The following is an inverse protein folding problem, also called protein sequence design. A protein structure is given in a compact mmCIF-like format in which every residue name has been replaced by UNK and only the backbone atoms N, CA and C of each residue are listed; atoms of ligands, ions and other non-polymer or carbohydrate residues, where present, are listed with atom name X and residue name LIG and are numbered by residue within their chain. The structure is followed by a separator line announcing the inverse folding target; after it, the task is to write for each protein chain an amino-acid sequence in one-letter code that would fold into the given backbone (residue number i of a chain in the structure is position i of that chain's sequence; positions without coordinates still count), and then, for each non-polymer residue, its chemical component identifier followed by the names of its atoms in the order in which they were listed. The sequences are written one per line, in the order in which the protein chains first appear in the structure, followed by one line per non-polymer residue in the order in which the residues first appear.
data_IF_010409731629
#
_entry.id   IF_010409731629
#
_cell.length_a   1.000
_cell.length_b   1.000
_cell.length_c   1.000
_cell.angle_alpha   90.00
_cell.angle_beta   90.00
_cell.angle_gamma   90.00
#
_symmetry.space_group_name_H-M   'P 1'
#
loop_
_entity.id
_entity.type
_entity.pdbx_description
1 polymer ?
2 non-polymer ?
3 non-polymer ?
#
# COMPACT_ATOMS: atom_id res chain seq x y z
N UNK A 21 -15.44 -26.68 6.21
CA UNK A 21 -14.62 -27.28 7.25
C UNK A 21 -13.23 -27.57 6.73
N UNK A 22 -12.63 -26.62 6.01
CA UNK A 22 -11.27 -26.83 5.37
C UNK A 22 -10.08 -26.33 6.21
N UNK A 23 -8.89 -26.85 5.95
CA UNK A 23 -7.76 -26.66 6.86
C UNK A 23 -6.39 -26.73 6.13
N UNK A 24 -5.33 -26.21 6.79
CA UNK A 24 -4.03 -25.94 6.14
C UNK A 24 -2.83 -26.23 7.06
N UNK A 25 -1.89 -27.07 6.61
CA UNK A 25 -0.62 -27.21 7.33
C UNK A 25 0.34 -26.17 6.82
N UNK A 26 1.07 -25.56 7.73
CA UNK A 26 2.24 -24.78 7.37
C UNK A 26 3.31 -25.13 8.40
N UNK A 27 4.34 -25.85 7.95
CA UNK A 27 5.50 -26.12 8.78
C UNK A 27 5.12 -27.03 9.99
N UNK A 28 4.12 -27.89 9.81
CA UNK A 28 3.52 -28.63 10.92
C UNK A 28 2.17 -28.10 11.39
N UNK A 29 2.07 -26.79 11.64
CA UNK A 29 0.91 -26.21 12.35
C UNK A 29 -0.36 -26.14 11.50
N UNK A 30 -1.49 -26.47 12.12
CA UNK A 30 -2.75 -26.65 11.42
C UNK A 30 -3.67 -25.47 11.73
N UNK A 31 -4.18 -24.84 10.68
CA UNK A 31 -4.94 -23.61 10.78
C UNK A 31 -6.29 -23.91 10.16
N UNK A 32 -7.34 -23.50 10.84
CA UNK A 32 -8.71 -23.71 10.40
C UNK A 32 -9.15 -22.46 9.60
N UNK A 33 -9.61 -22.64 8.37
CA UNK A 33 -9.99 -21.52 7.53
C UNK A 33 -11.34 -20.97 7.97
N UNK A 34 -11.36 -19.72 8.41
CA UNK A 34 -12.62 -19.01 8.60
C UNK A 34 -13.18 -18.60 7.24
N UNK A 35 -12.88 -17.41 6.75
CA UNK A 35 -13.27 -17.05 5.40
C UNK A 35 -12.07 -16.61 4.56
N UNK A 36 -12.33 -16.53 3.26
CA UNK A 36 -11.41 -15.96 2.30
C UNK A 36 -11.68 -14.48 2.26
N UNK A 37 -10.62 -13.69 2.13
CA UNK A 37 -10.74 -12.22 2.14
C UNK A 37 -9.97 -11.52 1.04
N UNK A 38 -9.31 -12.28 0.16
CA UNK A 38 -8.54 -11.71 -0.94
C UNK A 38 -8.38 -12.75 -2.02
N UNK A 39 -8.20 -12.31 -3.26
CA UNK A 39 -7.85 -13.21 -4.37
C UNK A 39 -7.24 -12.42 -5.51
N UNK A 40 -6.32 -13.05 -6.22
CA UNK A 40 -5.53 -12.41 -7.26
C UNK A 40 -5.41 -13.38 -8.39
N UNK A 41 -4.28 -13.43 -9.06
CA UNK A 41 -4.10 -14.33 -10.18
C UNK A 41 -4.17 -15.78 -9.72
N UNK A 42 -3.10 -16.22 -9.05
CA UNK A 42 -3.01 -17.56 -8.51
C UNK A 42 -3.16 -17.55 -6.99
N UNK A 43 -3.51 -16.39 -6.44
CA UNK A 43 -3.31 -16.11 -5.03
C UNK A 43 -4.66 -15.96 -4.34
N UNK A 44 -4.79 -16.59 -3.17
CA UNK A 44 -5.91 -16.36 -2.27
C UNK A 44 -5.35 -15.92 -0.92
N UNK A 45 -6.10 -15.09 -0.21
CA UNK A 45 -5.83 -14.83 1.19
C UNK A 45 -7.00 -15.31 2.07
N UNK A 46 -6.68 -15.89 3.22
CA UNK A 46 -7.65 -16.41 4.14
C UNK A 46 -7.38 -15.87 5.52
N UNK A 47 -8.42 -15.38 6.17
CA UNK A 47 -8.46 -15.29 7.63
C UNK A 47 -8.54 -16.72 8.16
N UNK A 48 -7.73 -17.07 9.15
CA UNK A 48 -7.66 -18.45 9.68
C UNK A 48 -7.53 -18.45 11.22
N UNK A 49 -7.56 -19.62 11.86
CA UNK A 49 -7.25 -19.75 13.32
C UNK A 49 -6.32 -20.88 13.51
N UNK A 50 -5.37 -20.75 14.43
CA UNK A 50 -4.59 -21.93 14.86
C UNK A 50 -5.43 -22.82 15.78
N UNK A 51 -4.84 -23.89 16.30
CA UNK A 51 -5.52 -24.72 17.30
C UNK A 51 -6.08 -23.86 18.46
N UNK A 52 -5.27 -22.89 18.92
CA UNK A 52 -5.58 -22.07 20.12
C UNK A 52 -6.57 -20.93 19.84
N UNK A 53 -7.29 -21.01 18.73
CA UNK A 53 -8.41 -20.09 18.42
C UNK A 53 -7.95 -18.64 18.23
N UNK A 54 -6.67 -18.47 17.86
CA UNK A 54 -6.08 -17.16 17.51
C UNK A 54 -6.14 -16.90 16.02
N UNK A 55 -6.34 -15.65 15.67
CA UNK A 55 -6.54 -15.28 14.26
C UNK A 55 -5.23 -14.98 13.48
N UNK A 56 -5.18 -15.38 12.21
CA UNK A 56 -4.08 -15.06 11.28
C UNK A 56 -4.59 -14.88 9.84
N UNK A 57 -3.73 -14.33 9.01
CA UNK A 57 -3.98 -14.27 7.59
C UNK A 57 -3.00 -15.21 6.96
N UNK A 58 -3.46 -15.99 5.99
CA UNK A 58 -2.59 -16.86 5.21
C UNK A 58 -2.78 -16.55 3.75
N UNK A 59 -1.68 -16.19 3.08
CA UNK A 59 -1.66 -16.00 1.66
C UNK A 59 -1.23 -17.29 1.04
N UNK A 60 -2.06 -17.80 0.14
CA UNK A 60 -1.75 -19.02 -0.59
C UNK A 60 -1.49 -18.64 -2.04
N UNK A 61 -0.42 -19.17 -2.60
CA UNK A 61 -0.13 -18.93 -3.99
C UNK A 61 0.03 -20.26 -4.67
N UNK A 62 -0.55 -20.37 -5.86
CA UNK A 62 -0.54 -21.63 -6.59
C UNK A 62 0.43 -21.55 -7.75
N UNK A 63 1.46 -22.39 -7.71
CA UNK A 63 2.58 -22.25 -8.63
C UNK A 63 2.50 -23.15 -9.86
N UNK A 64 1.32 -23.69 -10.15
CA UNK A 64 1.25 -24.80 -11.09
C UNK A 64 1.30 -24.42 -12.56
N UNK A 65 0.99 -23.19 -12.91
CA UNK A 65 1.20 -22.71 -14.29
C UNK A 65 2.15 -21.48 -14.33
N UNK A 66 3.08 -21.38 -13.38
CA UNK A 66 3.88 -20.16 -13.20
C UNK A 66 5.26 -20.27 -13.83
N UNK A 67 5.61 -19.30 -14.67
CA UNK A 67 6.92 -19.27 -15.34
C UNK A 67 7.98 -18.63 -14.47
N UNK A 68 9.24 -18.82 -14.83
CA UNK A 68 10.38 -18.46 -13.97
C UNK A 68 10.45 -16.98 -13.59
N UNK A 69 10.04 -16.08 -14.48
CA UNK A 69 10.00 -14.64 -14.15
C UNK A 69 8.96 -14.43 -13.03
N UNK A 70 7.82 -15.10 -13.13
CA UNK A 70 6.82 -15.07 -12.04
C UNK A 70 7.36 -15.69 -10.73
N UNK A 71 7.86 -16.92 -10.79
CA UNK A 71 8.48 -17.54 -9.63
C UNK A 71 9.58 -16.71 -8.99
N UNK A 72 10.45 -16.11 -9.78
CA UNK A 72 11.56 -15.33 -9.19
C UNK A 72 11.03 -14.09 -8.51
N UNK A 73 10.01 -13.49 -9.09
CA UNK A 73 9.39 -12.32 -8.48
C UNK A 73 8.72 -12.67 -7.12
N UNK A 74 8.20 -13.90 -6.99
CA UNK A 74 7.57 -14.34 -5.73
C UNK A 74 8.62 -14.58 -4.68
N UNK A 75 9.59 -15.42 -5.03
CA UNK A 75 10.82 -15.61 -4.22
C UNK A 75 11.40 -14.28 -3.68
N UNK A 76 11.45 -13.29 -4.56
CA UNK A 76 11.89 -11.97 -4.20
C UNK A 76 11.00 -11.31 -3.15
N UNK A 77 9.68 -11.26 -3.31
CA UNK A 77 8.83 -10.55 -2.29
C UNK A 77 9.03 -11.21 -0.93
N UNK A 78 9.04 -12.54 -0.88
CA UNK A 78 9.22 -13.24 0.40
C UNK A 78 10.52 -12.86 1.10
N UNK A 79 11.61 -12.97 0.35
CA UNK A 79 12.93 -12.59 0.82
C UNK A 79 13.00 -11.17 1.39
N UNK A 80 12.49 -10.23 0.64
CA UNK A 80 12.41 -8.83 1.06
C UNK A 80 11.45 -8.60 2.22
N UNK A 81 10.26 -9.21 2.17
CA UNK A 81 9.26 -9.09 3.24
C UNK A 81 9.80 -9.62 4.55
N UNK A 82 10.49 -10.74 4.49
CA UNK A 82 11.11 -11.31 5.66
C UNK A 82 12.15 -10.39 6.28
N UNK A 83 12.98 -9.80 5.44
CA UNK A 83 14.05 -8.92 5.89
C UNK A 83 13.41 -7.65 6.44
N UNK A 84 12.56 -7.00 5.65
CA UNK A 84 12.00 -5.66 5.99
C UNK A 84 11.21 -5.62 7.26
N UNK A 85 10.55 -6.72 7.50
CA UNK A 85 9.62 -6.87 8.59
C UNK A 85 10.31 -6.78 9.97
N UNK A 86 11.58 -7.14 10.07
CA UNK A 86 12.34 -6.87 11.30
C UNK A 86 12.89 -5.42 11.52
N UNK A 87 12.84 -4.55 10.50
CA UNK A 87 13.28 -3.13 10.67
C UNK A 87 12.15 -2.17 10.95
N UNK A 88 10.90 -2.63 10.86
CA UNK A 88 9.74 -1.79 11.08
C UNK A 88 8.52 -2.65 11.36
N UNK A 89 7.73 -2.24 12.36
CA UNK A 89 6.44 -2.86 12.61
C UNK A 89 5.33 -2.18 11.82
N UNK A 90 5.70 -1.21 10.96
CA UNK A 90 4.80 -0.69 9.93
C UNK A 90 4.85 -1.49 8.63
N UNK A 91 5.72 -2.49 8.56
CA UNK A 91 5.64 -3.49 7.51
C UNK A 91 4.90 -4.68 8.12
N UNK A 92 4.09 -5.35 7.32
CA UNK A 92 3.30 -6.47 7.80
C UNK A 92 4.21 -7.53 8.45
N UNK A 93 3.71 -8.14 9.50
CA UNK A 93 4.40 -9.19 10.26
C UNK A 93 4.19 -10.51 9.51
N UNK A 94 5.26 -11.05 8.93
CA UNK A 94 5.27 -12.41 8.37
C UNK A 94 5.73 -13.45 9.35
N UNK A 95 4.83 -14.24 9.87
CA UNK A 95 5.20 -15.18 10.93
C UNK A 95 6.05 -16.30 10.42
N UNK A 96 5.56 -16.97 9.38
CA UNK A 96 6.27 -18.12 8.79
C UNK A 96 5.79 -18.39 7.36
N UNK A 97 6.46 -19.31 6.68
CA UNK A 97 6.09 -19.59 5.31
C UNK A 97 6.60 -20.89 4.80
N UNK A 98 5.91 -21.43 3.80
CA UNK A 98 6.24 -22.70 3.21
C UNK A 98 6.30 -22.48 1.71
N UNK A 99 7.28 -23.09 1.06
CA UNK A 99 7.43 -22.95 -0.38
C UNK A 99 7.95 -24.23 -1.01
N UNK A 100 7.17 -24.73 -1.96
CA UNK A 100 7.50 -25.91 -2.74
C UNK A 100 7.37 -25.56 -4.21
N UNK A 101 7.47 -26.56 -5.07
CA UNK A 101 7.31 -26.31 -6.50
C UNK A 101 5.85 -26.08 -6.87
N UNK A 102 4.93 -26.55 -6.06
CA UNK A 102 3.52 -26.42 -6.34
C UNK A 102 2.80 -25.28 -5.68
N UNK A 103 3.23 -24.90 -4.51
CA UNK A 103 2.56 -23.77 -3.82
C UNK A 103 3.47 -22.92 -2.93
N UNK A 104 2.91 -21.81 -2.48
CA UNK A 104 3.43 -21.03 -1.39
C UNK A 104 2.33 -20.81 -0.36
N UNK A 105 2.63 -21.00 0.92
CA UNK A 105 1.79 -20.52 2.03
C UNK A 105 2.59 -19.50 2.85
N UNK A 106 1.99 -18.33 3.14
CA UNK A 106 2.59 -17.30 4.01
C UNK A 106 1.61 -16.97 5.13
N UNK A 107 2.03 -17.18 6.37
CA UNK A 107 1.23 -16.91 7.57
C UNK A 107 1.62 -15.57 8.13
N UNK A 108 0.65 -14.72 8.40
CA UNK A 108 0.93 -13.32 8.75
C UNK A 108 -0.12 -12.82 9.71
N UNK A 109 0.17 -11.67 10.34
CA UNK A 109 -0.81 -11.01 11.20
C UNK A 109 -2.08 -10.65 10.45
N UNK A 110 -3.24 -10.88 11.05
CA UNK A 110 -4.52 -10.53 10.39
C UNK A 110 -4.90 -9.11 10.74
N UNK A 111 -5.36 -8.37 9.76
CA UNK A 111 -5.80 -7.01 9.99
C UNK A 111 -7.29 -6.97 9.96
N UNK A 112 -7.85 -5.83 10.34
CA UNK A 112 -9.30 -5.65 10.43
C UNK A 112 -9.87 -5.40 9.03
N UNK A 113 -9.11 -4.69 8.20
CA UNK A 113 -9.57 -4.22 6.91
C UNK A 113 -8.40 -3.51 6.15
N UNK A 114 -8.48 -3.45 4.83
CA UNK A 114 -7.51 -2.73 3.99
C UNK A 114 -7.93 -1.29 3.91
N UNK A 115 -6.96 -0.39 3.75
CA UNK A 115 -7.22 1.06 3.85
C UNK A 115 -8.26 1.51 2.85
N UNK A 116 -8.24 0.96 1.63
CA UNK A 116 -9.21 1.36 0.60
C UNK A 116 -10.66 1.21 1.02
N UNK A 117 -10.98 0.02 1.52
CA UNK A 117 -12.32 -0.33 1.96
C UNK A 117 -12.76 0.55 3.06
N UNK A 118 -11.83 0.91 3.92
CA UNK A 118 -12.15 1.75 5.03
C UNK A 118 -12.33 3.21 4.60
N UNK A 119 -11.64 3.68 3.59
CA UNK A 119 -11.86 5.05 3.11
C UNK A 119 -13.23 5.22 2.44
N UNK A 120 -13.66 4.22 1.66
CA UNK A 120 -14.99 4.24 1.00
C UNK A 120 -16.12 4.30 2.02
N UNK A 121 -16.05 3.47 3.07
CA UNK A 121 -17.01 3.52 4.18
C UNK A 121 -17.03 4.89 4.86
N UNK A 122 -15.85 5.37 5.25
CA UNK A 122 -15.73 6.40 6.28
C UNK A 122 -16.00 7.77 5.68
N UNK A 123 -17.11 8.37 6.13
CA UNK A 123 -17.60 9.66 5.65
C UNK A 123 -16.72 10.74 6.23
N UNK A 124 -16.58 10.72 7.55
CA UNK A 124 -15.76 11.67 8.28
C UNK A 124 -14.38 11.06 8.58
N UNK A 125 -13.39 11.94 8.73
CA UNK A 125 -12.01 11.51 8.97
C UNK A 125 -11.29 12.46 9.96
N UNK A 126 -11.00 11.86 11.11
CA UNK A 126 -10.64 12.52 12.33
C UNK A 126 -9.18 13.02 12.24
N UNK A 127 -8.94 14.34 12.39
CA UNK A 127 -7.60 14.96 12.10
C UNK A 127 -6.37 14.29 12.71
N UNK A 128 -6.51 13.86 13.96
CA UNK A 128 -5.48 13.15 14.72
C UNK A 128 -5.24 11.74 14.15
N UNK A 129 -6.31 11.11 13.65
CA UNK A 129 -6.23 9.76 13.10
C UNK A 129 -5.57 9.80 11.74
N UNK A 130 -5.96 10.81 10.95
CA UNK A 130 -5.32 11.08 9.70
C UNK A 130 -3.81 11.25 9.85
N UNK A 131 -3.38 11.94 10.90
CA UNK A 131 -1.97 12.19 11.13
C UNK A 131 -1.22 10.94 11.58
N UNK A 132 -1.86 10.11 12.40
CA UNK A 132 -1.23 8.86 12.81
C UNK A 132 -1.01 7.97 11.55
N UNK A 133 -2.00 7.97 10.67
CA UNK A 133 -1.93 7.17 9.47
C UNK A 133 -0.90 7.69 8.51
N UNK A 134 -0.76 9.01 8.40
CA UNK A 134 0.24 9.60 7.50
C UNK A 134 1.62 9.13 7.93
N UNK A 135 1.88 9.23 9.23
CA UNK A 135 3.14 8.80 9.82
C UNK A 135 3.43 7.34 9.59
N UNK A 136 2.40 6.52 9.69
CA UNK A 136 2.53 5.11 9.44
C UNK A 136 2.95 4.89 8.03
N UNK A 137 2.29 5.57 7.09
CA UNK A 137 2.65 5.42 5.70
C UNK A 137 4.06 5.89 5.40
N UNK A 138 4.42 7.06 5.91
CA UNK A 138 5.81 7.53 5.81
C UNK A 138 6.85 6.56 6.37
N UNK A 139 6.65 6.03 7.58
CA UNK A 139 7.62 5.09 8.16
C UNK A 139 7.82 3.87 7.27
N UNK A 140 6.73 3.40 6.67
CA UNK A 140 6.76 2.23 5.85
C UNK A 140 7.51 2.48 4.58
N UNK A 141 7.12 3.51 3.87
CA UNK A 141 7.71 3.77 2.57
C UNK A 141 9.15 4.13 2.77
N UNK A 142 9.41 4.86 3.85
CA UNK A 142 10.79 5.17 4.17
C UNK A 142 11.62 3.89 4.38
N UNK A 143 11.03 2.92 5.06
CA UNK A 143 11.70 1.66 5.26
C UNK A 143 12.08 1.05 3.89
N UNK A 144 11.14 0.93 2.98
CA UNK A 144 11.46 0.18 1.80
C UNK A 144 12.50 0.94 0.99
N UNK A 145 12.48 2.25 1.07
CA UNK A 145 13.41 3.08 0.35
C UNK A 145 14.81 2.82 0.83
N UNK A 146 15.00 2.75 2.12
CA UNK A 146 16.27 2.35 2.73
C UNK A 146 16.81 1.01 2.28
N UNK A 147 15.99 0.09 1.85
CA UNK A 147 16.45 -1.21 1.37
C UNK A 147 16.37 -1.37 -0.14
N UNK A 148 16.21 -0.25 -0.86
CA UNK A 148 16.33 -0.22 -2.31
C UNK A 148 15.08 -0.30 -3.13
N UNK A 149 13.93 -0.28 -2.47
CA UNK A 149 12.67 -0.59 -3.12
C UNK A 149 11.90 0.69 -3.32
N UNK A 150 11.55 0.94 -4.58
CA UNK A 150 10.67 2.00 -4.96
C UNK A 150 9.43 1.32 -5.50
N UNK A 151 8.30 1.60 -4.87
CA UNK A 151 7.06 0.91 -5.22
C UNK A 151 6.58 1.51 -6.51
N UNK A 152 6.27 2.79 -6.50
CA UNK A 152 5.84 3.55 -7.70
C UNK A 152 4.45 3.19 -8.24
N UNK A 153 3.61 2.66 -7.37
CA UNK A 153 2.23 2.33 -7.70
C UNK A 153 1.46 2.16 -6.40
N UNK A 154 1.75 3.02 -5.44
CA UNK A 154 1.12 2.91 -4.17
C UNK A 154 -0.30 3.36 -4.30
N UNK A 155 -1.16 2.72 -3.56
CA UNK A 155 -2.53 3.10 -3.47
C UNK A 155 -3.03 2.59 -2.08
N UNK A 156 -4.25 2.97 -1.69
CA UNK A 156 -4.74 2.63 -0.37
C UNK A 156 -4.82 1.17 -0.06
N UNK A 157 -5.16 0.35 -1.05
CA UNK A 157 -5.27 -1.09 -0.84
C UNK A 157 -3.94 -1.74 -0.49
N UNK A 158 -2.83 -1.06 -0.80
CA UNK A 158 -1.52 -1.50 -0.32
C UNK A 158 -1.29 -1.46 1.17
N UNK A 159 -2.17 -0.82 1.94
CA UNK A 159 -2.01 -0.66 3.39
C UNK A 159 -3.13 -1.35 4.13
N UNK A 160 -2.81 -1.95 5.27
CA UNK A 160 -3.80 -2.54 6.17
C UNK A 160 -3.91 -1.76 7.46
N UNK A 161 -5.12 -1.78 8.02
CA UNK A 161 -5.35 -1.36 9.39
C UNK A 161 -5.31 -2.60 10.34
N UNK A 162 -4.46 -2.50 11.36
CA UNK A 162 -4.12 -3.57 12.26
C UNK A 162 -3.93 -2.89 13.62
N UNK A 163 -5.02 -2.83 14.39
CA UNK A 163 -5.04 -2.10 15.65
C UNK A 163 -4.76 -0.61 15.41
N UNK A 164 -5.51 -0.03 14.49
CA UNK A 164 -5.35 1.37 14.15
C UNK A 164 -3.93 1.84 13.87
N UNK A 165 -3.05 0.97 13.36
CA UNK A 165 -1.91 1.47 12.60
C UNK A 165 -1.94 0.83 11.22
N UNK A 166 -1.51 1.62 10.24
CA UNK A 166 -1.36 1.15 8.90
C UNK A 166 -0.10 0.32 8.81
N UNK A 167 -0.16 -0.73 8.00
CA UNK A 167 0.97 -1.54 7.69
C UNK A 167 1.00 -1.78 6.21
N UNK A 168 2.17 -1.67 5.63
CA UNK A 168 2.36 -1.93 4.22
C UNK A 168 2.27 -3.43 3.94
N UNK A 169 1.49 -3.82 2.93
CA UNK A 169 1.31 -5.24 2.59
C UNK A 169 1.63 -5.55 1.15
N UNK A 170 2.00 -4.55 0.33
CA UNK A 170 2.63 -4.88 -0.92
C UNK A 170 3.80 -3.95 -1.35
N UNK A 171 4.71 -4.48 -2.15
CA UNK A 171 6.04 -3.88 -2.36
C UNK A 171 6.32 -3.58 -3.81
N UNK A 172 5.31 -3.74 -4.68
CA UNK A 172 5.43 -3.60 -6.13
C UNK A 172 6.44 -4.53 -6.79
N UNK A 173 6.58 -5.74 -6.27
CA UNK A 173 7.48 -6.76 -6.84
C UNK A 173 6.69 -7.91 -7.54
N UNK A 174 5.35 -7.96 -7.40
CA UNK A 174 4.53 -9.05 -7.92
C UNK A 174 3.02 -8.72 -7.85
N UNK A 175 2.18 -9.51 -8.56
CA UNK A 175 0.75 -9.19 -8.87
C UNK A 175 -0.11 -8.59 -7.73
N UNK A 176 -0.60 -7.36 -7.92
CA UNK A 176 -1.44 -6.71 -6.89
C UNK A 176 -2.74 -7.51 -6.62
N UNK A 177 -3.09 -7.60 -5.34
CA UNK A 177 -4.13 -8.50 -4.79
C UNK A 177 -5.41 -7.74 -4.49
N UNK A 178 -6.57 -8.34 -4.80
CA UNK A 178 -7.88 -7.63 -4.71
C UNK A 178 -8.64 -7.99 -3.44
N UNK A 179 -9.08 -6.97 -2.65
CA UNK A 179 -9.93 -7.28 -1.47
C UNK A 179 -11.30 -7.85 -1.87
N UNK A 180 -11.63 -9.05 -1.39
CA UNK A 180 -12.95 -9.67 -1.65
C UNK A 180 -14.06 -8.94 -0.89
N UNK A 190 -11.82 -4.01 -11.75
CA UNK A 190 -10.78 -3.15 -12.33
C UNK A 190 -10.26 -2.13 -11.27
N UNK A 191 -8.96 -1.86 -11.28
CA UNK A 191 -8.32 -0.93 -10.32
C UNK A 191 -8.27 0.51 -10.83
N UNK A 192 -8.00 1.45 -9.91
CA UNK A 192 -7.94 2.91 -10.24
C UNK A 192 -6.62 3.26 -10.94
N UNK A 193 -6.59 4.48 -11.45
CA UNK A 193 -5.36 5.12 -11.94
C UNK A 193 -5.12 6.46 -11.23
N UNK A 194 -5.91 6.72 -10.18
CA UNK A 194 -5.97 8.04 -9.57
C UNK A 194 -4.70 8.42 -8.79
N UNK A 195 -4.00 7.38 -8.31
CA UNK A 195 -2.80 7.53 -7.47
C UNK A 195 -1.50 7.41 -8.26
N UNK A 196 -1.64 7.29 -9.56
CA UNK A 196 -0.54 7.03 -10.40
C UNK A 196 0.31 8.32 -10.48
N UNK A 197 1.65 8.19 -10.34
CA UNK A 197 2.52 9.35 -10.45
C UNK A 197 2.83 9.76 -11.89
N UNK A 198 3.01 11.07 -12.14
CA UNK A 198 3.17 11.60 -13.48
C UNK A 198 4.43 11.20 -14.24
N UNK A 199 5.43 10.66 -13.57
CA UNK A 199 6.63 10.15 -14.25
C UNK A 199 6.41 8.72 -14.69
N UNK A 200 5.51 8.00 -14.04
CA UNK A 200 5.10 6.67 -14.49
C UNK A 200 4.51 6.73 -15.88
N UNK A 201 3.72 7.78 -16.11
CA UNK A 201 3.04 8.00 -17.34
C UNK A 201 3.95 8.65 -18.38
N UNK A 202 4.96 9.43 -17.97
CA UNK A 202 5.92 10.03 -18.92
C UNK A 202 7.01 9.06 -19.38
N UNK A 203 7.33 8.06 -18.58
CA UNK A 203 8.09 6.90 -19.09
C UNK A 203 7.09 6.15 -19.98
N UNK A 204 7.58 5.42 -20.98
CA UNK A 204 6.75 4.54 -21.81
C UNK A 204 5.97 5.30 -22.89
N UNK A 216 15.08 3.93 -15.21
CA UNK A 216 15.45 4.56 -13.94
C UNK A 216 14.31 5.46 -13.41
N UNK A 217 13.61 5.00 -12.35
CA UNK A 217 12.44 5.72 -11.75
C UNK A 217 12.66 6.13 -10.27
N UNK A 218 12.22 7.33 -9.94
CA UNK A 218 12.68 8.01 -8.73
C UNK A 218 11.92 7.48 -7.51
N UNK A 219 12.52 7.53 -6.32
CA UNK A 219 11.69 7.31 -5.14
C UNK A 219 10.61 8.35 -4.94
N UNK A 220 10.78 9.51 -5.57
CA UNK A 220 9.82 10.59 -5.45
C UNK A 220 8.45 10.04 -5.78
N UNK A 221 8.38 9.33 -6.90
CA UNK A 221 7.15 8.70 -7.33
C UNK A 221 6.27 8.19 -6.17
N UNK A 222 6.88 7.60 -5.14
CA UNK A 222 6.11 7.21 -3.96
C UNK A 222 5.52 8.41 -3.23
N UNK A 223 6.22 9.54 -3.22
CA UNK A 223 5.72 10.73 -2.55
C UNK A 223 4.43 11.27 -3.19
N UNK A 224 4.42 11.26 -4.53
CA UNK A 224 3.20 11.55 -5.21
C UNK A 224 2.02 10.68 -4.68
N UNK A 225 2.22 9.36 -4.66
CA UNK A 225 1.10 8.47 -4.43
C UNK A 225 0.58 8.59 -3.01
N UNK A 226 1.49 8.80 -2.08
CA UNK A 226 1.09 9.07 -0.70
C UNK A 226 0.42 10.40 -0.59
N UNK A 227 1.00 11.42 -1.22
CA UNK A 227 0.34 12.72 -1.41
C UNK A 227 -1.15 12.62 -1.81
N UNK A 228 -1.45 11.76 -2.77
CA UNK A 228 -2.84 11.52 -3.14
C UNK A 228 -3.68 10.82 -2.06
N UNK A 229 -3.09 9.87 -1.34
CA UNK A 229 -3.81 9.16 -0.30
C UNK A 229 -4.15 10.15 0.83
N UNK A 230 -3.26 11.09 1.08
CA UNK A 230 -3.48 12.08 2.09
C UNK A 230 -4.52 13.03 1.59
N UNK A 231 -4.44 13.37 0.31
CA UNK A 231 -5.40 14.28 -0.31
C UNK A 231 -6.83 13.72 -0.23
N UNK A 232 -7.01 12.45 -0.56
CA UNK A 232 -8.29 11.81 -0.31
C UNK A 232 -8.68 11.98 1.18
N UNK A 233 -7.80 11.57 2.09
CA UNK A 233 -8.07 11.67 3.55
C UNK A 233 -8.29 13.11 4.02
N UNK A 234 -7.79 14.08 3.29
CA UNK A 234 -8.03 15.45 3.63
C UNK A 234 -9.39 15.91 3.15
N UNK A 235 -9.56 15.98 1.83
CA UNK A 235 -10.72 16.60 1.18
C UNK A 235 -11.79 15.60 0.74
N UNK A 236 -11.64 14.32 1.07
CA UNK A 236 -12.70 13.32 0.77
C UNK A 236 -12.80 12.76 -0.65
N UNK A 237 -12.02 13.31 -1.58
CA UNK A 237 -11.87 12.76 -2.95
C UNK A 237 -10.42 12.88 -3.35
N UNK A 238 -9.96 12.07 -4.32
CA UNK A 238 -8.61 12.26 -4.91
C UNK A 238 -8.61 13.46 -5.87
N UNK A 239 -7.44 14.02 -6.23
CA UNK A 239 -7.43 15.28 -7.04
C UNK A 239 -8.24 15.23 -8.32
N UNK A 240 -8.14 14.14 -9.08
CA UNK A 240 -8.81 14.03 -10.39
C UNK A 240 -9.93 13.00 -10.44
N UNK A 241 -10.68 12.88 -9.34
CA UNK A 241 -11.70 11.81 -9.21
C UNK A 241 -12.92 12.11 -10.07
N UNK A 242 -13.24 13.40 -10.16
CA UNK A 242 -14.35 13.89 -10.99
C UNK A 242 -14.19 13.66 -12.51
N UNK A 243 -12.95 13.60 -13.02
CA UNK A 243 -12.69 13.30 -14.47
C UNK A 243 -12.82 11.78 -14.77
N UNK A 244 -14.04 11.28 -14.95
CA UNK A 244 -14.28 9.83 -15.12
C UNK A 244 -13.48 9.18 -16.30
N UNK A 245 -13.42 9.91 -17.42
CA UNK A 245 -12.74 9.43 -18.63
C UNK A 245 -11.26 9.36 -18.42
N UNK A 246 -10.69 8.18 -18.69
CA UNK A 246 -9.34 7.86 -18.23
C UNK A 246 -8.27 8.64 -18.98
N UNK A 247 -8.31 8.66 -20.30
CA UNK A 247 -7.27 9.38 -21.04
C UNK A 247 -7.24 10.88 -20.71
N UNK A 248 -8.41 11.45 -20.48
CA UNK A 248 -8.48 12.83 -20.01
C UNK A 248 -7.72 12.98 -18.71
N UNK A 249 -8.01 12.06 -17.78
CA UNK A 249 -7.44 12.03 -16.42
C UNK A 249 -5.92 11.95 -16.41
N UNK A 250 -5.39 10.97 -17.12
CA UNK A 250 -3.95 10.87 -17.41
C UNK A 250 -3.35 12.19 -17.94
N UNK A 251 -4.06 12.84 -18.86
CA UNK A 251 -3.62 14.15 -19.37
C UNK A 251 -3.56 15.22 -18.30
N UNK A 252 -4.60 15.26 -17.47
CA UNK A 252 -4.68 16.21 -16.38
C UNK A 252 -3.57 15.99 -15.39
N UNK A 253 -3.31 14.72 -15.08
CA UNK A 253 -2.23 14.37 -14.18
C UNK A 253 -0.92 14.93 -14.72
N UNK A 254 -0.58 14.61 -15.96
CA UNK A 254 0.72 15.00 -16.47
C UNK A 254 0.83 16.46 -16.96
N UNK A 255 -0.27 17.22 -16.89
CA UNK A 255 -0.31 18.59 -17.42
C UNK A 255 0.04 19.62 -16.34
N UNK A 256 1.15 20.38 -16.53
CA UNK A 256 1.57 21.33 -15.50
C UNK A 256 0.57 22.48 -15.29
N UNK A 257 -0.15 22.86 -16.35
CA UNK A 257 -1.15 23.93 -16.31
C UNK A 257 -2.52 23.54 -15.80
N UNK A 258 -2.77 22.26 -15.61
CA UNK A 258 -3.96 21.84 -14.90
C UNK A 258 -3.66 22.01 -13.41
N UNK A 259 -4.19 23.07 -12.82
CA UNK A 259 -3.96 23.39 -11.41
C UNK A 259 -4.81 22.43 -10.56
N UNK A 260 -4.23 21.95 -9.46
CA UNK A 260 -4.96 21.13 -8.50
C UNK A 260 -5.49 22.05 -7.41
N UNK A 261 -6.74 21.86 -7.05
CA UNK A 261 -7.42 22.74 -6.12
C UNK A 261 -7.07 22.33 -4.69
N UNK A 262 -6.67 23.31 -3.87
CA UNK A 262 -6.47 23.06 -2.42
C UNK A 262 -7.30 24.02 -1.60
N UNK A 263 -8.58 23.68 -1.34
CA UNK A 263 -9.40 24.42 -0.40
C UNK A 263 -8.68 24.75 0.91
N UNK A 264 -8.84 25.97 1.40
CA UNK A 264 -8.22 26.35 2.67
C UNK A 264 -8.79 25.49 3.78
N UNK A 265 -7.96 25.30 4.81
CA UNK A 265 -8.34 24.50 5.95
C UNK A 265 -7.62 25.00 7.21
N UNK A 266 -8.16 24.67 8.40
CA UNK A 266 -7.54 24.93 9.69
C UNK A 266 -6.05 24.50 9.80
N UNK A 267 -5.71 23.28 9.37
CA UNK A 267 -4.31 22.81 9.41
C UNK A 267 -3.55 23.36 8.19
N UNK A 268 -3.04 24.58 8.34
CA UNK A 268 -2.30 25.24 7.28
C UNK A 268 -0.96 24.45 7.01
N UNK A 269 -0.49 23.68 8.00
CA UNK A 269 0.67 22.77 7.82
C UNK A 269 0.38 21.58 6.90
N UNK A 270 -0.75 20.90 7.14
CA UNK A 270 -1.30 19.86 6.24
C UNK A 270 -1.51 20.37 4.82
N UNK A 271 -2.04 21.58 4.67
CA UNK A 271 -2.24 22.17 3.34
C UNK A 271 -0.93 22.25 2.60
N UNK A 272 0.15 22.63 3.31
CA UNK A 272 1.49 22.69 2.71
C UNK A 272 2.04 21.31 2.33
N UNK A 273 1.75 20.28 3.13
CA UNK A 273 2.31 18.96 2.83
C UNK A 273 1.71 18.47 1.52
N UNK A 274 0.41 18.68 1.34
CA UNK A 274 -0.29 18.32 0.08
C UNK A 274 0.22 19.10 -1.10
N UNK A 275 0.55 20.37 -0.88
CA UNK A 275 1.10 21.24 -1.90
C UNK A 275 2.49 20.79 -2.37
N UNK A 276 3.29 20.25 -1.46
CA UNK A 276 4.70 19.85 -1.76
C UNK A 276 4.84 18.45 -2.32
N UNK A 277 3.87 17.61 -1.99
CA UNK A 277 3.81 16.25 -2.45
C UNK A 277 3.35 16.19 -3.89
N UNK A 278 2.29 16.95 -4.20
CA UNK A 278 1.68 16.91 -5.50
C UNK A 278 2.25 17.95 -6.47
N UNK A 279 3.57 18.11 -6.50
CA UNK A 279 4.24 18.81 -7.56
C UNK A 279 4.58 17.79 -8.62
N UNK A 280 4.29 18.11 -9.88
CA UNK A 280 4.51 17.19 -11.00
C UNK A 280 5.98 16.96 -11.32
N UNK A 281 6.83 17.93 -11.04
CA UNK A 281 8.24 17.73 -11.25
C UNK A 281 8.86 16.96 -10.06
N UNK A 282 9.31 15.71 -10.29
CA UNK A 282 9.94 15.02 -9.17
C UNK A 282 11.04 15.80 -8.49
N UNK A 283 11.78 16.60 -9.25
CA UNK A 283 12.92 17.36 -8.70
C UNK A 283 12.49 18.38 -7.62
N UNK A 284 11.41 19.11 -7.87
CA UNK A 284 10.87 20.09 -6.93
C UNK A 284 9.99 19.45 -5.87
N UNK A 285 9.60 18.21 -6.09
CA UNK A 285 8.74 17.50 -5.15
C UNK A 285 9.50 17.16 -3.91
N UNK A 286 8.80 17.15 -2.80
CA UNK A 286 9.43 16.87 -1.51
C UNK A 286 9.86 15.40 -1.36
N UNK A 287 10.90 15.18 -0.55
CA UNK A 287 11.37 13.85 -0.22
C UNK A 287 10.80 13.33 1.09
N UNK A 288 10.91 12.02 1.33
CA UNK A 288 10.43 11.33 2.54
C UNK A 288 11.19 11.83 3.76
N UNK A 289 12.55 11.88 3.68
CA UNK A 289 13.31 12.43 4.79
C UNK A 289 12.91 13.86 5.11
N UNK A 290 12.66 14.66 4.08
CA UNK A 290 12.07 15.99 4.29
C UNK A 290 10.70 15.92 4.96
N UNK A 291 9.85 15.04 4.47
CA UNK A 291 8.50 14.89 5.00
C UNK A 291 8.47 14.51 6.46
N UNK A 292 9.50 13.78 6.89
CA UNK A 292 9.58 13.29 8.26
C UNK A 292 9.99 14.39 9.21
N UNK A 293 10.71 15.38 8.71
CA UNK A 293 11.06 16.58 9.45
C UNK A 293 10.01 17.70 9.32
N UNK A 294 8.93 17.47 8.59
CA UNK A 294 7.96 18.54 8.30
C UNK A 294 7.13 18.86 9.54
N UNK A 295 6.64 20.11 9.65
CA UNK A 295 5.82 20.46 10.80
C UNK A 295 4.54 19.67 11.01
N UNK A 296 3.86 19.29 9.94
CA UNK A 296 2.64 18.49 10.03
C UNK A 296 2.84 17.29 10.92
N UNK A 297 3.98 16.62 10.84
CA UNK A 297 4.23 15.48 11.75
C UNK A 297 5.04 15.82 12.96
N UNK A 298 5.70 16.97 12.99
CA UNK A 298 6.64 17.24 14.11
C UNK A 298 6.18 18.16 15.22
N UNK A 299 5.19 19.01 15.00
CA UNK A 299 4.93 20.08 15.97
C UNK A 299 3.81 19.83 17.01
X LIG B 1 3.14 -9.36 0.23
X LIG B 1 1.80 -9.52 0.92
X LIG B 1 -0.29 -9.92 1.26
X LIG B 1 -1.64 -10.24 1.22
X LIG B 1 -2.42 -10.15 2.38
X LIG B 1 0.26 -9.50 2.46
X LIG B 1 0.67 -9.92 0.33
X LIG B 1 -3.05 -9.72 6.89
X LIG B 1 -6.20 -8.68 4.64
X LIG B 1 1.59 -9.25 2.23
X LIG B 1 -0.51 -9.41 3.61
X LIG B 1 -1.86 -9.72 3.57
X LIG B 1 -2.59 -9.63 4.77
X LIG B 1 -2.10 -9.88 5.98
X LIG B 1 -4.18 -9.37 6.30
X LIG B 1 -3.94 -9.30 4.93
X LIG B 1 -5.00 -8.95 4.11
X LIG B 1 -5.75 -8.29 1.96
X LIG B 1 -6.20 -8.87 0.67
X LIG B 1 -4.78 -8.88 2.78
X LIG B 1 -10.16 -10.35 7.51
X LIG B 1 -10.08 -8.95 7.67
X LIG B 1 -9.95 -8.29 6.48
X LIG B 1 -11.10 -7.81 5.86
X LIG B 1 -11.01 -7.12 4.65
X LIG B 1 -12.29 -6.60 3.99
X LIG B 1 -13.26 -6.30 4.69
X LIG B 1 -12.24 -6.46 2.66
X LIG B 1 -13.43 -5.94 1.97
X LIG B 1 -9.76 -6.89 4.09
X LIG B 1 -8.61 -7.35 4.72
X LIG B 1 -8.69 -8.06 5.91
X LIG B 1 -7.60 -8.50 6.55
X LIG B 1 -6.41 -8.75 5.97
X LIG B 1 -5.40 -9.09 6.78
X LIG B 1 -5.54 -7.88 -0.28
X LIG B 1 -5.69 -6.51 0.43
X LIG B 1 -6.08 -6.85 1.89
X LIG C 1 12.17 10.32 -1.52
X LIG C 1 10.70 10.91 -0.84
X LIG C 1 11.56 9.76 -3.05
X LIG C 1 13.61 11.64 -1.89
X LIG C 1 13.09 9.05 -0.29
#
# INVERSE_FOLDING_TARGET
MGSSHHHHHHSSGLVPRGSHNECISVKGRIYSILKQIGSGGSSKVFQVLNEKKQIYAIKYVNLEEADNQTLDSYRNEIAYLNKLQQHSDKIIRLYDYEITDQYIYMVMECGNIDLNSWLKKKKSIDPWERKSYWKNMLEAVHTIHQHGIVHSDLKPANFLIVDGMLKLIDFGIANQMQPDTTSVVKDSQVGTVNYMPPEAIKDMSSSRENGKSKSKISPKSDVWSLGCILYYMTYGKTPFQQIINQISKLHAIIDPNHEIEFPDIPEKDLQDVLKCCLKRDPKQRISIPELLAHPYVQIQTLE
CQ7 C1 C2 C3 C4 C5 C6 N1 N2 N3 O1 C7 C8 C9 C10 C11 C12 C13 C14 C15 O2 C28 O4 C21 C22 C23 C26 O3 N5 C27 C24 C25 C20 N4 C19 N6 C16 C17 C18
CAC AS O1 O2 C1 C2
#
